data_IF_183963863959
#
_entry.id   IF_183963863959
#
_cell.length_a   1.000
_cell.length_b   1.000
_cell.length_c   1.000
_cell.angle_alpha   90.00
_cell.angle_beta   90.00
_cell.angle_gamma   90.00
#
_symmetry.space_group_name_H-M   'P 1'
#
loop_
_entity.id
_entity.type
_entity.pdbx_description
1 polymer ?
#
# COMPACT_ATOMS: atom_id res chain seq x y z
N UNK A 1 26.99 27.63 20.56
CA UNK A 1 26.02 26.53 20.15
C UNK A 1 24.67 26.19 19.76
N UNK A 2 24.68 26.15 18.48
CA UNK A 2 23.28 26.08 17.99
C UNK A 2 22.65 25.20 17.97
N UNK A 3 21.86 24.56 19.05
CA UNK A 3 20.89 23.37 18.87
C UNK A 3 20.51 23.14 18.17
N UNK A 4 20.82 22.50 17.13
CA UNK A 4 20.04 21.80 16.39
C UNK A 4 18.82 21.35 16.79
N UNK A 5 17.83 21.57 16.55
CA UNK A 5 16.93 20.60 17.08
C UNK A 5 16.22 19.73 16.01
N UNK A 6 16.72 18.30 16.09
CA UNK A 6 16.34 17.28 15.80
C UNK A 6 14.58 17.15 15.35
N UNK A 7 14.54 17.29 14.19
CA UNK A 7 13.36 16.66 14.00
C UNK A 7 12.55 15.22 14.53
N UNK A 8 11.90 15.41 15.88
CA UNK A 8 10.82 13.88 15.85
C UNK A 8 10.21 13.35 14.71
N UNK A 9 11.36 12.64 14.13
CA UNK A 9 10.96 11.99 12.92
C UNK A 9 9.14 11.10 13.52
N UNK A 10 8.24 11.32 13.83
CA UNK A 10 6.64 10.73 13.71
C UNK A 10 6.65 9.88 12.52
N UNK A 11 7.49 9.33 11.90
CA UNK A 11 6.69 7.61 11.30
C UNK A 11 6.03 7.06 12.11
N UNK A 12 4.97 7.30 12.81
CA UNK A 12 3.65 6.03 12.92
C UNK A 12 3.85 5.34 11.68
N UNK A 13 4.42 4.34 11.99
CA UNK A 13 4.44 2.93 11.25
C UNK A 13 2.44 2.58 11.50
N UNK A 14 2.36 2.95 10.08
CA UNK A 14 1.02 2.21 10.13
C UNK A 14 0.90 1.30 10.63
N UNK A 15 -0.21 0.49 11.07
CA UNK A 15 -0.68 -1.20 11.53
C UNK A 15 -0.02 -2.02 10.05
N UNK A 16 0.22 -3.33 9.92
CA UNK A 16 0.81 -4.16 8.95
C UNK A 16 -0.85 -4.28 8.37
N UNK A 17 -1.52 -4.34 8.43
CA UNK A 17 -2.88 -4.17 8.03
C UNK A 17 -3.60 -3.31 7.08
N UNK A 18 -3.05 -1.84 7.81
CA UNK A 18 -3.20 -0.72 6.63
C UNK A 18 -2.58 -0.50 5.40
N UNK A 19 -0.96 -1.09 5.61
CA UNK A 19 -0.44 -1.08 4.58
C UNK A 19 -0.90 -2.22 3.41
N UNK A 20 -1.30 -3.19 3.92
CA UNK A 20 -1.89 -4.01 2.96
C UNK A 20 -3.18 -4.12 2.07
N UNK A 21 -4.61 -3.28 2.80
CA UNK A 21 -5.28 -2.30 2.38
C UNK A 21 -5.12 -1.04 1.57
N UNK A 22 -4.16 -0.02 1.64
CA UNK A 22 -3.48 0.98 1.05
C UNK A 22 -2.68 -0.21 -0.32
N UNK A 23 -2.38 -0.68 -0.46
CA UNK A 23 -1.29 -1.49 -1.39
C UNK A 23 -3.10 -2.18 -2.34
N UNK A 24 -3.79 -3.13 -1.99
CA UNK A 24 -4.61 -3.55 -2.85
C UNK A 24 -5.47 -2.24 -3.28
N UNK A 25 -5.42 -1.16 -2.93
CA UNK A 25 -6.39 -0.30 -3.68
C UNK A 25 -5.47 0.41 -4.39
N UNK A 26 -4.44 0.97 -4.36
CA UNK A 26 -3.47 0.86 -5.36
C UNK A 26 -3.45 0.24 -6.46
N UNK A 27 -3.42 -1.03 -6.28
CA UNK A 27 -3.57 -2.14 -7.41
C UNK A 27 -4.32 -2.18 -8.18
N UNK A 28 -5.76 -1.96 -7.62
CA UNK A 28 -7.19 -1.66 -8.44
C UNK A 28 -7.11 -0.29 -8.48
N UNK A 29 -6.61 1.16 -8.33
CA UNK A 29 -6.74 2.25 -9.23
C UNK A 29 -5.18 1.81 -10.54
N UNK A 30 -4.19 1.66 -10.25
CA UNK A 30 -3.11 1.09 -11.36
C UNK A 30 -3.83 0.22 -12.59
N UNK A 31 -4.72 -0.83 -12.55
CA UNK A 31 -5.36 -2.07 -12.97
C UNK A 31 -6.06 -1.21 -13.96
N UNK A 32 -6.85 -0.25 -13.91
CA UNK A 32 -7.92 0.47 -14.61
C UNK A 32 -7.10 1.56 -14.89
N UNK A 33 -6.09 2.35 -14.98
CA UNK A 33 -5.43 3.32 -15.66
C UNK A 33 -4.57 2.09 -16.58
N UNK A 34 -4.31 1.31 -16.75
CA UNK A 34 -3.37 0.54 -17.54
C UNK A 34 -4.10 -0.02 -18.94
N UNK A 35 -3.66 0.15 -19.81
CA UNK A 35 -4.38 -0.30 -21.50
C UNK A 35 -3.92 -2.08 -21.48
N UNK A 36 -2.78 -2.62 -21.00
CA UNK A 36 -2.39 -3.56 -21.65
C UNK A 36 -2.88 -4.87 -20.31
N UNK A 37 -3.59 -5.69 -20.94
CA UNK A 37 -4.49 -6.50 -20.69
C UNK A 37 -4.30 -7.21 -19.58
N UNK A 38 -2.60 -8.02 -19.92
CA UNK A 38 -1.85 -8.75 -19.05
C UNK A 38 -1.50 -8.02 -17.67
N UNK A 39 -1.19 -6.63 -17.78
CA UNK A 39 -0.91 -6.28 -16.41
C UNK A 39 -1.82 -5.95 -15.92
N UNK A 40 -2.89 -5.30 -16.37
CA UNK A 40 -4.55 -5.18 -16.17
C UNK A 40 -4.52 -6.28 -14.84
N UNK A 41 -4.88 -7.39 -15.04
CA UNK A 41 -5.16 -9.12 -14.75
C UNK A 41 -3.91 -9.22 -13.62
N UNK A 42 -2.68 -8.99 -13.87
CA UNK A 42 -1.65 -9.45 -12.51
C UNK A 42 -2.48 -8.11 -11.54
N UNK A 43 -2.51 -6.69 -12.25
CA UNK A 43 -2.53 -5.80 -10.84
C UNK A 43 -3.99 -6.15 -10.32
N UNK A 44 -5.03 -6.91 -10.70
CA UNK A 44 -5.78 -7.44 -10.36
C UNK A 44 -5.67 -8.25 -9.36
N UNK A 45 -5.31 -9.30 -9.80
CA UNK A 45 -5.08 -10.23 -8.89
C UNK A 45 -3.62 -9.78 -7.89
N UNK A 46 -2.96 -9.10 -7.79
CA UNK A 46 -2.32 -8.49 -6.74
C UNK A 46 -2.93 -7.15 -5.73
N UNK A 47 -4.38 -6.98 -6.13
CA UNK A 47 -5.08 -6.33 -5.07
C UNK A 47 -5.77 -7.22 -4.35
N UNK A 48 -6.03 -8.45 -4.96
CA UNK A 48 -7.08 -9.83 -4.23
C UNK A 48 -6.47 -10.03 -3.15
N UNK A 49 -4.63 -10.45 -3.18
CA UNK A 49 -3.41 -10.73 -2.23
C UNK A 49 -3.61 -10.18 -1.36
N UNK A 50 -3.44 -8.68 -1.28
CA UNK A 50 -3.01 -7.95 -0.41
C UNK A 50 -4.30 -7.26 0.37
N UNK A 51 -5.50 -7.58 -0.43
CA UNK A 51 -7.10 -7.45 0.34
C UNK A 51 -7.03 -9.00 1.34
N UNK A 52 -6.38 -9.72 0.97
CA UNK A 52 -6.68 -11.16 2.04
C UNK A 52 -5.21 -11.05 3.04
N UNK A 53 -4.43 -10.45 2.49
CA UNK A 53 -3.29 -10.25 3.63
C UNK A 53 -3.99 -8.78 4.68
N UNK A 54 -4.42 -8.28 4.11
CA UNK A 54 -5.01 -6.69 5.31
C UNK A 54 -6.56 -7.49 6.03
N UNK A 55 -7.33 -8.92 5.53
CA UNK A 55 -8.14 -9.53 6.27
C UNK A 55 -7.41 -10.56 7.23
N UNK A 56 -6.67 -11.33 7.12
CA UNK A 56 -5.81 -11.70 7.47
C UNK A 56 -4.91 -11.54 9.03
N UNK A 57 -4.49 -10.33 8.91
CA UNK A 57 -3.74 -8.84 10.06
C UNK A 57 -5.08 -8.33 10.84
N UNK A 58 -6.08 -8.49 10.59
CA UNK A 58 -7.18 -7.86 11.82
C UNK A 58 -7.53 -9.12 12.33
#
# INVERSE_FOLDING_TARGET
MTGITRPTNTFKAAEPGAHAAEQAERCRRLSKSTSDRKTSEMLILMAEDYDRQAKAAG
#
